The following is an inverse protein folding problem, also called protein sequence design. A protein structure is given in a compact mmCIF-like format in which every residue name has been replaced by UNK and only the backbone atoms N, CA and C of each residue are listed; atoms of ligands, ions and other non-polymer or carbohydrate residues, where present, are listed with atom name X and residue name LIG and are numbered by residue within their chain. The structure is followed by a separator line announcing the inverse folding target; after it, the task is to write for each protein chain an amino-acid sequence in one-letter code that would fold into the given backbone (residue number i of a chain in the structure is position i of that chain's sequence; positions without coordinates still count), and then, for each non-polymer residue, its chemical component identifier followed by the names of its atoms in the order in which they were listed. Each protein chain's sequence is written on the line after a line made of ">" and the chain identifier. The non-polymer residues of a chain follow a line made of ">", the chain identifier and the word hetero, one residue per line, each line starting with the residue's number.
data_IF_359631767915
#
_entry.id   IF_359631767915
#
_cell.length_a   1.000
_cell.length_b   1.000
_cell.length_c   1.000
_cell.angle_alpha   90.00
_cell.angle_beta   90.00
_cell.angle_gamma   90.00
#
_symmetry.space_group_name_H-M   'P 1'
#
loop_
_entity.id
_entity.type
_entity.pdbx_description
1 polymer ?
#
# COMPACT_ATOMS: atom_id res chain seq x y z
N UNK A 1 -13.83 62.28 -18.61
CA UNK A 1 -14.94 61.73 -20.16
C UNK A 1 -13.74 60.43 -20.20
N UNK A 2 -14.61 59.31 -20.07
CA UNK A 2 -15.90 59.06 -20.16
C UNK A 2 -15.74 57.80 -19.40
N UNK A 3 -17.18 57.39 -18.56
CA UNK A 3 -17.41 56.18 -18.31
C UNK A 3 -18.33 55.52 -19.01
N UNK A 4 -18.01 54.05 -19.27
CA UNK A 4 -19.29 53.44 -19.59
C UNK A 4 -18.70 52.14 -19.06
N UNK A 5 -20.02 51.51 -18.53
CA UNK A 5 -20.11 50.22 -17.82
C UNK A 5 -21.14 49.33 -18.56
N UNK A 6 -21.38 47.89 -18.58
CA UNK A 6 -23.04 47.19 -18.94
C UNK A 6 -22.19 45.53 -18.40
N UNK A 7 -22.75 45.01 -17.62
CA UNK A 7 -23.75 44.41 -17.39
C UNK A 7 -24.37 43.03 -17.96
N UNK A 8 -24.66 41.68 -17.02
CA UNK A 8 -25.68 41.22 -17.60
C UNK A 8 -24.73 39.50 -17.80
N UNK A 9 -24.94 38.33 -17.28
CA UNK A 9 -26.49 37.77 -16.97
C UNK A 9 -26.16 36.82 -15.80
N UNK A 10 -27.63 36.55 -15.06
CA UNK A 10 -27.78 35.36 -14.01
C UNK A 10 -28.29 35.27 -15.00
N UNK A 11 -28.86 33.82 -14.86
CA UNK A 11 -30.25 32.95 -14.61
C UNK A 11 -30.16 32.14 -13.43
N UNK A 12 -30.66 32.25 -12.34
CA UNK A 12 -31.06 30.96 -11.61
C UNK A 12 -32.38 30.82 -12.02
N UNK A 13 -32.92 29.15 -11.59
CA UNK A 13 -33.93 28.77 -11.65
C UNK A 13 -33.44 27.30 -10.46
N UNK A 14 -33.93 26.80 -9.21
CA UNK A 14 -34.36 27.15 -8.39
C UNK A 14 -35.55 25.85 -8.10
N UNK A 15 -35.37 24.84 -7.13
CA UNK A 15 -37.14 24.16 -7.21
C UNK A 15 -37.05 22.62 -8.00
N UNK A 16 -36.72 21.38 -7.24
CA UNK A 16 -37.61 21.29 -6.32
C UNK A 16 -37.27 19.40 -5.47
N UNK A 17 -37.14 19.17 -4.33
CA UNK A 17 -38.06 18.77 -3.36
C UNK A 17 -38.64 17.32 -4.19
N UNK A 18 -38.12 16.12 -3.50
CA UNK A 18 -39.42 14.67 -3.38
C UNK A 18 -39.15 13.86 -2.62
N UNK A 19 -38.65 14.47 -1.32
CA UNK A 19 -39.60 13.44 0.02
C UNK A 19 -40.68 12.74 -0.69
N UNK A 20 -40.51 11.73 -0.46
CA UNK A 20 -41.93 10.88 -0.62
C UNK A 20 -42.10 10.02 0.98
N UNK A 21 -42.71 9.70 1.92
CA UNK A 21 -42.71 8.55 2.48
C UNK A 21 -43.50 7.58 2.07
N UNK A 22 -43.69 6.29 2.93
CA UNK A 22 -44.31 5.30 2.81
C UNK A 22 -44.27 4.14 1.77
N UNK A 23 -43.42 2.97 2.08
CA UNK A 23 -44.47 1.65 1.43
C UNK A 23 -43.94 0.81 2.37
N UNK A 24 -44.64 0.24 3.44
CA UNK A 24 -45.33 -0.92 3.55
C UNK A 24 -43.94 -2.18 3.29
N UNK A 25 -43.20 -2.74 4.69
CA UNK A 25 -43.05 -3.93 4.49
C UNK A 25 -44.01 -5.43 4.69
N UNK A 26 -43.79 -5.78 3.02
CA UNK A 26 -44.44 -6.94 2.91
C UNK A 26 -44.08 -8.01 4.32
N UNK A 27 -44.55 -8.70 5.41
CA UNK A 27 -44.13 -9.80 5.76
C UNK A 27 -45.02 -10.85 4.52
N UNK A 28 -44.66 -11.62 4.24
CA UNK A 28 -45.02 -12.63 4.19
C UNK A 28 -44.84 -13.61 4.34
N UNK A 29 -46.25 -14.05 4.84
CA UNK A 29 -46.39 -15.03 5.89
C UNK A 29 -46.19 -16.50 5.30
N UNK A 30 -45.34 -17.02 6.58
CA UNK A 30 -45.55 -18.12 6.42
C UNK A 30 -46.59 -19.67 6.31
N UNK A 31 -46.80 -20.96 6.31
CA UNK A 31 -48.07 -21.29 6.36
C UNK A 31 -47.90 -22.06 7.93
N UNK A 32 -48.54 -22.79 8.72
CA UNK A 32 -48.47 -23.35 9.85
C UNK A 32 -48.86 -24.73 9.31
N UNK A 33 -48.45 -25.86 9.53
CA UNK A 33 -48.50 -27.27 9.57
C UNK A 33 -46.94 -28.38 8.85
N UNK A 34 -46.80 -28.83 10.21
CA UNK A 34 -46.94 -29.87 11.34
C UNK A 34 -46.26 -30.73 11.50
N UNK A 35 -46.32 -31.24 12.92
CA UNK A 35 -45.93 -32.60 13.50
C UNK A 35 -45.16 -33.79 13.20
N UNK A 36 -44.50 -34.18 13.63
CA UNK A 36 -43.89 -35.55 14.21
C UNK A 36 -42.87 -36.04 12.96
N UNK A 37 -41.96 -36.97 13.37
CA UNK A 37 -41.60 -38.08 14.61
C UNK A 37 -40.29 -38.12 14.34
N UNK A 38 -39.47 -38.28 15.70
CA UNK A 38 -37.59 -38.37 15.87
C UNK A 38 -37.20 -39.93 14.77
N UNK A 39 -35.89 -39.51 14.29
CA UNK A 39 -35.10 -40.65 13.91
C UNK A 39 -33.85 -40.21 14.10
N UNK A 40 -32.80 -41.14 15.11
CA UNK A 40 -31.65 -40.85 15.77
C UNK A 40 -30.69 -41.28 14.39
N UNK A 41 -30.45 -40.34 13.62
CA UNK A 41 -29.05 -40.58 12.64
C UNK A 41 -27.83 -38.99 13.11
N UNK A 42 -26.90 -39.60 13.56
CA UNK A 42 -25.35 -39.32 13.81
C UNK A 42 -24.94 -39.31 11.89
N UNK A 43 -25.07 -37.57 10.93
CA UNK A 43 -23.93 -37.50 10.25
C UNK A 43 -23.74 -36.59 9.77
N UNK A 44 -22.60 -36.15 9.99
CA UNK A 44 -21.66 -34.81 9.23
C UNK A 44 -22.50 -33.10 9.16
N UNK A 45 -21.94 -32.54 9.67
CA UNK A 45 -21.80 -31.43 9.29
C UNK A 45 -21.38 -30.79 8.09
N UNK A 46 -22.60 -31.03 7.24
CA UNK A 46 -21.47 -29.73 5.48
C UNK A 46 -21.16 -28.46 6.23
N UNK A 47 -20.01 -28.29 6.01
CA UNK A 47 -18.64 -26.96 6.06
C UNK A 47 -19.69 -26.65 5.08
N UNK A 48 -20.54 -25.57 4.84
CA UNK A 48 -21.40 -24.57 4.00
C UNK A 48 -20.35 -23.41 3.62
N UNK A 49 -19.71 -23.91 2.57
CA UNK A 49 -19.07 -22.82 1.61
C UNK A 49 -20.09 -21.93 1.17
N UNK A 50 -20.68 -20.82 2.21
CA UNK A 50 -21.56 -19.53 1.74
C UNK A 50 -20.33 -18.75 0.94
N UNK A 51 -20.11 -18.86 -0.35
CA UNK A 51 -19.81 -18.31 -1.04
C UNK A 51 -20.61 -16.65 -1.15
N UNK A 52 -21.36 -15.78 -0.56
CA UNK A 52 -21.40 -14.34 -0.55
C UNK A 52 -20.76 -13.86 -2.12
N UNK A 53 -21.70 -12.96 -2.76
CA UNK A 53 -21.66 -12.05 -4.22
C UNK A 53 -20.61 -11.87 -4.63
N UNK A 54 -20.73 -12.92 -6.25
CA UNK A 54 -19.48 -12.66 -6.99
C UNK A 54 -19.10 -10.89 -7.44
N UNK A 55 -18.13 -10.50 -7.24
CA UNK A 55 -17.77 -9.58 -7.70
C UNK A 55 -15.96 -9.60 -7.30
N UNK A 56 -15.56 -10.95 -7.15
CA UNK A 56 -14.34 -11.16 -6.38
C UNK A 56 -13.51 -11.91 -7.51
N UNK A 57 -13.69 -12.09 -9.15
CA UNK A 57 -13.42 -13.17 -9.52
C UNK A 57 -12.17 -12.64 -10.52
N UNK A 58 -12.00 -10.86 -11.11
CA UNK A 58 -10.73 -10.68 -11.46
C UNK A 58 -9.97 -9.31 -10.67
N UNK A 59 -9.90 -9.55 -9.33
CA UNK A 59 -9.08 -8.52 -8.67
C UNK A 59 -7.59 -9.00 -9.09
N UNK A 60 -5.93 -8.57 -9.36
CA UNK A 60 -4.70 -8.50 -9.66
C UNK A 60 -4.64 -8.92 -8.42
N UNK A 61 -4.47 -8.65 -7.17
CA UNK A 61 -3.88 -9.87 -5.87
C UNK A 61 -4.83 -10.25 -5.11
N UNK A 62 -4.36 -10.72 -4.00
CA UNK A 62 -5.05 -11.62 -3.45
C UNK A 62 -4.33 -11.54 -1.82
N UNK A 63 -5.53 -11.94 -0.51
CA UNK A 63 -4.66 -11.98 0.76
C UNK A 63 -5.40 -13.31 1.29
N UNK A 64 -4.82 -13.81 1.63
CA UNK A 64 -5.86 -14.95 2.71
C UNK A 64 -4.31 -15.55 4.15
N UNK A 65 -4.93 -16.16 4.80
CA UNK A 65 -4.11 -17.24 5.75
C UNK A 65 -3.85 -18.41 5.16
N UNK A 66 -2.66 -18.96 5.17
CA UNK A 66 -2.55 -20.21 4.47
C UNK A 66 -3.27 -20.91 5.34
N UNK A 67 -4.05 -21.69 4.18
CA UNK A 67 -4.73 -22.87 4.64
C UNK A 67 -4.10 -24.43 4.82
N UNK A 68 -2.75 -24.28 4.01
CA UNK A 68 -1.92 -25.16 4.38
C UNK A 68 -0.58 -24.90 3.83
N UNK A 69 0.48 -25.88 4.76
CA UNK A 69 2.13 -25.74 3.94
C UNK A 69 2.39 -26.25 2.68
N UNK A 70 1.64 -26.33 1.88
CA UNK A 70 2.09 -26.83 0.26
C UNK A 70 2.47 -25.80 -0.66
N UNK A 71 2.14 -24.51 -0.11
CA UNK A 71 2.68 -23.26 -0.79
C UNK A 71 4.04 -23.03 -1.06
N UNK A 72 4.81 -22.93 -1.98
CA UNK A 72 5.95 -22.09 -2.25
C UNK A 72 5.92 -20.79 -2.36
N UNK A 73 6.29 -20.17 -1.50
CA UNK A 73 6.64 -18.54 -2.02
C UNK A 73 7.75 -17.95 -3.09
N UNK A 74 7.26 -17.83 -3.90
CA UNK A 74 7.80 -17.27 -5.51
C UNK A 74 9.01 -16.22 -5.69
N UNK A 75 8.97 -15.34 -4.03
CA UNK A 75 10.13 -14.24 -3.64
C UNK A 75 11.09 -15.31 -3.18
N UNK A 76 11.21 -15.90 -2.51
CA UNK A 76 12.42 -16.38 -1.35
C UNK A 76 12.77 -17.90 -1.64
N UNK A 77 12.01 -18.52 -2.79
CA UNK A 77 11.47 -20.35 -2.83
C UNK A 77 11.11 -20.72 -1.58
N UNK A 78 10.87 -20.48 -0.39
CA UNK A 78 10.92 -21.08 0.52
C UNK A 78 9.08 -21.47 1.12
N UNK A 79 9.12 -22.65 1.71
CA UNK A 79 7.53 -22.71 2.31
C UNK A 79 7.10 -21.84 3.29
N UNK A 80 5.46 -21.83 2.92
CA UNK A 80 4.50 -20.94 3.84
C UNK A 80 4.03 -21.67 4.72
N UNK A 81 4.34 -21.13 5.76
CA UNK A 81 3.26 -22.32 6.68
C UNK A 81 2.02 -21.65 6.57
N UNK A 82 1.60 -23.06 7.31
CA UNK A 82 0.06 -22.82 8.02
C UNK A 82 -0.44 -21.87 8.22
N UNK A 83 -1.32 -21.37 8.52
CA UNK A 83 -2.50 -20.14 9.37
C UNK A 83 -1.31 -18.70 9.15
N UNK A 84 -0.34 -18.52 8.52
CA UNK A 84 0.70 -17.57 8.11
C UNK A 84 0.17 -16.44 7.23
N UNK A 85 0.36 -15.37 7.23
CA UNK A 85 -0.72 -14.03 6.04
C UNK A 85 0.14 -14.30 4.80
N UNK A 86 -0.37 -14.63 3.96
CA UNK A 86 0.28 -14.58 2.49
C UNK A 86 -0.62 -13.68 1.55
N UNK A 87 0.44 -13.05 0.53
CA UNK A 87 -0.37 -12.53 -0.46
C UNK A 87 -0.05 -13.51 -1.80
N UNK A 88 -0.71 -13.27 -2.87
CA UNK A 88 -0.57 -13.23 -4.18
C UNK A 88 -0.52 -12.23 -5.18
N UNK A 89 0.07 -12.43 -6.32
CA UNK A 89 -0.13 -11.61 -7.62
C UNK A 89 -0.92 -12.89 -8.16
N UNK A 90 -1.94 -12.79 -9.13
CA UNK A 90 -2.80 -13.11 -9.79
C UNK A 90 -2.33 -12.64 -11.35
N UNK A 91 -1.73 -14.03 -11.90
CA UNK A 91 -1.48 -14.04 -13.25
C UNK A 91 -2.53 -14.97 -14.45
N UNK A 92 -2.18 -14.80 -15.54
CA UNK A 92 -2.99 -15.73 -16.25
C UNK A 92 -2.11 -17.12 -16.40
N UNK A 93 -2.54 -18.26 -16.13
CA UNK A 93 -2.06 -19.31 -16.27
C UNK A 93 -1.66 -20.00 -18.00
N UNK A 94 -0.15 -20.37 -18.17
CA UNK A 94 0.08 -20.91 -19.06
C UNK A 94 -0.37 -22.27 -18.95
N UNK A 95 -1.05 -23.12 -18.32
CA UNK A 95 -1.33 -24.15 -18.33
C UNK A 95 -2.93 -24.40 -18.46
N UNK A 96 -3.92 -23.84 -17.90
CA UNK A 96 -5.22 -23.81 -18.25
C UNK A 96 -5.75 -22.18 -18.37
N UNK A 97 -6.62 -22.38 -18.88
CA UNK A 97 -7.72 -20.68 -19.21
C UNK A 97 -8.29 -20.47 -17.86
N UNK A 98 -7.54 -19.74 -16.84
CA UNK A 98 -7.56 -18.67 -16.27
C UNK A 98 -6.63 -18.24 -15.31
N UNK A 99 -7.01 -17.34 -14.15
CA UNK A 99 -5.65 -16.36 -13.44
C UNK A 99 -5.70 -17.78 -12.54
N UNK A 100 -4.11 -17.42 -12.16
CA UNK A 100 -3.37 -18.79 -11.25
C UNK A 100 -2.45 -17.67 -10.09
N UNK A 101 -2.79 -17.91 -8.88
CA UNK A 101 -2.34 -17.53 -7.57
C UNK A 101 -0.84 -17.81 -7.36
N UNK A 102 -0.23 -16.55 -7.28
CA UNK A 102 1.40 -16.67 -7.15
C UNK A 102 1.55 -16.11 -5.78
N UNK A 103 1.79 -17.39 -4.76
CA UNK A 103 1.93 -17.02 -3.48
C UNK A 103 2.99 -16.56 -3.10
N UNK A 104 3.75 -15.33 -2.11
CA UNK A 104 4.32 -15.28 -1.50
C UNK A 104 4.04 -15.10 0.36
N UNK A 105 5.26 -15.16 0.98
CA UNK A 105 4.98 -14.81 1.84
C UNK A 105 4.86 -12.72 1.88
N UNK A 106 3.99 -12.69 3.47
CA UNK A 106 3.72 -11.10 3.38
C UNK A 106 4.95 -10.21 3.10
N UNK A 107 6.28 -10.39 3.52
CA UNK A 107 7.23 -9.53 2.87
C UNK A 107 7.65 -9.52 1.99
N UNK A 108 8.01 -10.73 1.87
CA UNK A 108 8.27 -11.30 0.42
C UNK A 108 7.52 -10.27 -0.88
N UNK A 109 6.39 -10.10 -0.76
CA UNK A 109 5.36 -9.58 -1.70
C UNK A 109 5.51 -8.26 -1.75
N UNK A 110 5.90 -7.47 -1.06
CA UNK A 110 6.19 -5.74 -0.79
C UNK A 110 7.60 -5.61 -1.51
N UNK A 111 8.62 -6.91 -1.04
CA UNK A 111 9.74 -6.56 -1.93
C UNK A 111 9.31 -6.62 -3.31
N UNK A 112 8.41 -7.64 -4.16
CA UNK A 112 8.35 -7.39 -5.55
C UNK A 112 7.67 -6.19 -6.06
N UNK A 113 6.68 -5.72 -4.99
CA UNK A 113 6.18 -4.43 -5.86
C UNK A 113 7.26 -3.25 -5.85
N UNK A 114 6.61 -3.07 -7.27
CA UNK A 114 7.88 -1.70 -7.60
C UNK A 114 7.06 -0.57 -7.33
N UNK A 115 7.10 1.00 -6.77
CA UNK A 115 6.76 1.79 -6.91
C UNK A 115 6.12 2.31 -8.45
N UNK A 116 5.22 2.44 -9.12
CA UNK A 116 5.19 2.97 -10.50
C UNK A 116 4.82 2.11 -11.15
N UNK A 117 5.22 1.29 -11.17
CA UNK A 117 4.70 -0.10 -12.34
C UNK A 117 3.67 -0.97 -12.24
N UNK A 118 3.21 -0.84 -10.69
CA UNK A 118 2.03 -1.94 -10.07
C UNK A 118 1.29 -0.97 -9.17
N UNK A 119 0.01 -0.83 -9.32
CA UNK A 119 -1.09 0.15 -9.00
C UNK A 119 -1.73 -0.75 -7.86
N UNK A 120 -1.26 -0.91 -6.15
CA UNK A 120 -2.44 -1.42 -5.44
C UNK A 120 -3.18 -0.66 -4.68
N UNK A 121 -4.04 -1.00 -4.13
CA UNK A 121 -4.84 -0.38 -3.71
C UNK A 121 -5.63 -1.88 -2.88
N UNK A 122 -6.41 -1.11 -1.77
CA UNK A 122 -7.50 -1.98 -1.08
C UNK A 122 -8.73 -2.96 -1.82
N UNK A 123 -9.11 -2.06 -2.95
CA UNK A 123 -10.15 -3.04 -3.46
C UNK A 123 -9.63 -3.66 -4.60
N UNK A 124 -8.38 -4.13 -5.07
CA UNK A 124 -7.44 -4.42 -5.79
C UNK A 124 -6.90 -5.67 -5.10
N UNK A 125 -7.23 -5.76 -4.02
CA UNK A 125 -6.79 -7.34 -3.69
C UNK A 125 -8.10 -7.84 -2.64
N UNK A 126 -7.95 -9.12 -3.45
CA UNK A 126 -9.32 -10.04 -2.85
C UNK A 126 -9.07 -11.00 -1.61
N UNK A 127 -10.15 -10.57 -0.66
CA UNK A 127 -10.23 -11.23 0.66
C UNK A 127 -9.68 -10.27 1.34
N UNK A 128 -9.13 -9.44 1.29
CA UNK A 128 -8.81 -8.47 2.83
C UNK A 128 -9.95 -8.27 3.90
N UNK A 129 -11.26 -8.09 3.10
CA UNK A 129 -12.50 -7.83 4.35
C UNK A 129 -12.15 -9.25 5.30
N UNK A 130 -11.74 -10.63 4.86
CA UNK A 130 -11.73 -11.56 5.26
C UNK A 130 -10.82 -11.59 6.67
N UNK A 131 -9.51 -10.90 6.52
CA UNK A 131 -7.89 -10.67 7.29
C UNK A 131 -8.68 -10.13 8.42
N UNK A 132 -8.08 -10.50 9.67
CA UNK A 132 -7.89 -9.54 10.99
C UNK A 132 -7.44 -8.08 10.99
N UNK A 133 -8.31 -7.39 11.50
CA UNK A 133 -8.59 -5.87 11.23
C UNK A 133 -6.69 -5.29 11.54
N UNK A 134 -6.05 -5.42 12.40
CA UNK A 134 -4.86 -5.39 12.92
C UNK A 134 -4.26 -6.00 11.48
N UNK A 135 -4.18 -6.65 11.10
CA UNK A 135 -3.42 -7.22 9.62
C UNK A 135 -3.96 -6.37 8.56
N UNK A 136 -5.24 -6.15 8.71
CA UNK A 136 -5.84 -4.72 7.06
C UNK A 136 -5.14 -3.81 7.35
N UNK A 137 -5.08 -3.19 8.76
CA UNK A 137 -4.00 -1.50 8.87
C UNK A 137 -2.55 -2.29 8.26
N UNK A 138 -2.45 -2.92 8.54
CA UNK A 138 -0.89 -3.15 8.17
C UNK A 138 -0.91 -3.44 6.71
N UNK A 139 -1.36 -3.95 5.92
CA UNK A 139 -1.62 -3.68 4.62
C UNK A 139 -2.10 -2.40 4.00
N UNK A 140 -2.77 -1.41 4.78
CA UNK A 140 -2.72 -0.17 4.24
C UNK A 140 -1.78 0.88 4.63
N UNK A 141 -1.22 0.49 5.51
CA UNK A 141 -0.02 1.13 5.86
C UNK A 141 1.22 0.64 4.53
N UNK A 142 1.36 -0.28 4.13
CA UNK A 142 2.23 -0.82 3.25
C UNK A 142 1.87 -0.24 1.73
N UNK A 143 0.56 0.17 1.73
CA UNK A 143 0.01 0.25 -0.09
C UNK A 143 0.38 1.65 0.21
N UNK A 144 0.09 2.89 1.64
CA UNK A 144 0.53 4.34 1.34
C UNK A 144 1.85 4.52 1.39
N UNK A 145 2.53 3.70 1.71
CA UNK A 145 3.96 3.42 1.80
C UNK A 145 4.76 3.37 0.56
N UNK A 146 4.04 2.33 -0.56
CA UNK A 146 4.27 2.00 -1.73
C UNK A 146 4.05 3.02 -2.43
N UNK A 147 3.07 3.74 -2.23
CA UNK A 147 2.65 5.13 -2.95
C UNK A 147 3.40 6.08 -3.08
N UNK A 148 3.48 6.60 -1.79
CA UNK A 148 4.65 7.41 -1.24
C UNK A 148 6.63 6.74 -1.23
N UNK A 149 6.54 6.07 -2.17
CA UNK A 149 8.14 5.46 -1.71
C UNK A 149 8.44 5.10 -0.29
N UNK A 150 7.87 4.81 0.29
CA UNK A 150 8.44 4.53 1.81
C UNK A 150 8.19 3.28 2.76
N UNK A 151 7.92 2.45 1.82
CA UNK A 151 8.17 1.11 2.67
C UNK A 151 9.34 0.88 3.98
N UNK A 152 8.73 0.46 4.80
CA UNK A 152 9.75 0.33 6.29
C UNK A 152 11.56 0.07 6.08
N UNK A 153 11.70 -0.99 5.22
CA UNK A 153 13.12 -0.91 4.86
C UNK A 153 13.63 -0.09 4.05
N UNK A 154 12.83 0.79 3.10
CA UNK A 154 13.27 1.87 2.57
C UNK A 154 13.68 3.03 3.79
N UNK A 155 13.24 3.27 5.13
CA UNK A 155 13.43 4.03 6.46
C UNK A 155 14.65 3.22 6.82
N UNK A 156 15.48 2.64 6.35
CA UNK A 156 16.52 2.28 6.97
C UNK A 156 18.14 3.15 5.78
N UNK A 157 19.21 3.76 6.61
CA UNK A 157 20.11 4.41 6.53
C UNK A 157 21.23 3.51 5.28
N UNK A 158 21.22 2.58 5.10
CA UNK A 158 21.27 1.01 3.97
C UNK A 158 21.11 1.04 2.98
N UNK A 159 19.31 1.75 2.95
CA UNK A 159 18.63 1.98 1.57
C UNK A 159 18.79 3.06 1.13
N UNK A 160 19.78 4.02 1.43
CA UNK A 160 20.10 5.29 1.15
C UNK A 160 21.15 5.39 0.17
N UNK A 161 21.00 6.15 -0.55
CA UNK A 161 22.87 6.61 -1.51
C UNK A 161 23.06 7.54 -1.20
N UNK A 162 24.50 8.15 -1.23
CA UNK A 162 25.06 9.65 -0.88
C UNK A 162 25.91 10.10 -1.69
N UNK A 163 26.10 10.78 -2.24
CA UNK A 163 27.27 11.28 -3.64
C UNK A 163 27.09 12.62 -3.94
N UNK A 164 28.57 13.14 -4.04
CA UNK A 164 28.62 14.44 -4.54
C UNK A 164 27.73 14.58 -5.98
N UNK A 165 26.93 15.73 -6.57
CA UNK A 165 26.55 15.88 -7.97
C UNK A 165 27.25 16.41 -8.72
N UNK A 166 27.38 15.44 -9.66
CA UNK A 166 28.76 15.43 -10.53
C UNK A 166 28.18 16.39 -11.52
N UNK A 167 27.11 16.87 -11.88
CA UNK A 167 26.44 18.02 -12.84
C UNK A 167 25.31 18.44 -11.59
N UNK A 168 24.99 19.95 -12.48
CA UNK A 168 23.93 20.59 -11.86
C UNK A 168 22.36 20.39 -12.36
N UNK A 169 22.31 19.48 -13.46
CA UNK A 169 21.18 18.53 -13.97
C UNK A 169 20.15 18.32 -13.14
N UNK A 170 20.93 18.33 -12.19
CA UNK A 170 20.08 16.97 -11.23
C UNK A 170 18.91 18.02 -10.56
N UNK A 171 17.54 17.55 -10.09
CA UNK A 171 16.43 18.12 -9.48
C UNK A 171 16.32 17.39 -8.50
N UNK A 172 16.02 17.91 -7.38
CA UNK A 172 15.52 17.28 -5.93
C UNK A 172 13.90 17.40 -6.31
N UNK A 173 13.56 15.87 -6.04
CA UNK A 173 12.23 15.22 -5.92
C UNK A 173 11.36 15.86 -5.16
N UNK A 174 11.62 16.48 -4.11
CA UNK A 174 10.83 17.03 -3.25
C UNK A 174 10.14 18.75 -3.30
N UNK A 175 11.71 19.13 -3.34
CA UNK A 175 11.62 20.88 -3.57
C UNK A 175 11.71 21.28 -5.06
N UNK A 176 11.89 20.02 -5.68
CA UNK A 176 12.21 20.58 -7.36
C UNK A 176 13.08 21.25 -7.74
N UNK A 177 13.80 22.01 -6.80
CA UNK A 177 14.68 22.95 -7.33
C UNK A 177 16.19 22.04 -7.73
N UNK A 178 16.82 22.67 -8.37
CA UNK A 178 18.41 21.88 -8.94
C UNK A 178 19.24 22.31 -7.80
N UNK A 179 19.97 20.97 -7.98
CA UNK A 179 20.98 20.46 -6.86
C UNK A 179 22.04 20.78 -7.29
N UNK A 180 22.99 21.67 -6.93
CA UNK A 180 24.16 22.52 -7.26
C UNK A 180 25.53 21.20 -7.47
N UNK A 181 26.84 21.71 -8.30
CA UNK A 181 27.47 20.60 -8.98
C UNK A 181 28.75 20.57 -7.43
N UNK A 182 28.89 19.64 -7.00
CA UNK A 182 29.60 19.17 -6.02
C UNK A 182 29.14 19.28 -4.16
N UNK A 183 27.99 19.98 -4.93
CA UNK A 183 26.65 19.49 -3.71
C UNK A 183 25.99 18.14 -3.06
N UNK A 184 26.36 17.98 -1.83
CA UNK A 184 25.81 16.20 -1.03
C UNK A 184 24.53 15.84 -1.69
N UNK A 185 23.80 14.50 -2.53
CA UNK A 185 22.97 14.66 -2.96
C UNK A 185 22.33 13.06 -2.52
N UNK A 186 21.27 12.88 -1.37
CA UNK A 186 20.94 11.62 -1.30
C UNK A 186 19.70 11.17 -2.32
N UNK A 187 19.97 9.59 -2.37
CA UNK A 187 19.06 8.87 -3.52
C UNK A 187 18.68 7.88 -2.52
N UNK A 188 17.16 7.94 -3.15
CA UNK A 188 15.84 6.87 -2.51
C UNK A 188 15.68 6.74 -3.68
N UNK A 189 14.99 5.31 -3.79
CA UNK A 189 14.33 4.77 -5.07
C UNK A 189 14.53 4.97 -6.22
N UNK A 190 15.58 5.80 -6.47
CA UNK A 190 16.26 6.26 -7.84
C UNK A 190 15.89 7.71 -8.09
N UNK A 191 14.94 8.22 -7.06
CA UNK A 191 15.22 9.68 -6.91
C UNK A 191 16.05 10.73 -6.14
N UNK A 192 16.55 11.84 -6.54
CA UNK A 192 17.33 12.98 -5.75
C UNK A 192 17.00 13.51 -4.78
N UNK A 193 17.56 13.51 -3.70
CA UNK A 193 17.01 14.80 -2.69
C UNK A 193 17.89 15.57 -1.90
N UNK A 194 18.29 16.64 -1.66
CA UNK A 194 18.91 17.55 -1.18
C UNK A 194 18.83 17.09 0.72
N UNK A 195 19.81 17.02 1.53
CA UNK A 195 20.37 16.44 2.47
C UNK A 195 18.86 17.20 3.52
N UNK A 196 18.52 18.67 3.54
CA UNK A 196 17.09 19.14 4.37
C UNK A 196 15.75 18.46 3.60
N UNK A 197 16.03 18.37 2.61
CA UNK A 197 14.99 17.96 2.29
C UNK A 197 14.35 16.47 2.36
N UNK A 198 15.45 15.67 2.51
CA UNK A 198 14.99 14.06 2.97
C UNK A 198 14.83 14.20 4.22
N UNK A 199 15.51 14.29 5.31
CA UNK A 199 15.99 13.90 6.48
C UNK A 199 14.55 15.22 7.37
N UNK A 200 13.82 15.79 7.22
CA UNK A 200 13.17 16.62 7.76
C UNK A 200 11.97 16.15 7.80
N UNK A 201 10.75 15.52 7.70
CA UNK A 201 10.48 14.28 8.00
C UNK A 201 10.13 13.27 8.14
N UNK A 202 11.05 12.21 8.04
CA UNK A 202 11.55 11.06 8.07
C UNK A 202 12.23 10.28 8.56
N UNK A 203 11.97 9.42 9.89
CA UNK A 203 13.45 8.93 10.94
C UNK A 203 13.83 8.09 9.99
N UNK A 204 14.99 8.04 10.03
CA UNK A 204 15.80 6.69 9.48
C UNK A 204 16.37 5.91 10.34
N UNK A 205 16.37 4.60 10.71
CA UNK A 205 16.65 3.64 11.39
C UNK A 205 17.95 2.99 10.71
N UNK A 206 18.76 2.77 11.83
CA UNK A 206 20.43 2.11 11.60
C UNK A 206 21.29 3.32 12.08
N UNK A 207 22.56 2.82 11.14
CA UNK A 207 23.74 3.34 11.18
C UNK A 207 24.07 4.48 9.55
N UNK A 208 24.47 5.97 9.94
CA UNK A 208 24.82 6.71 9.48
C UNK A 208 25.80 5.94 8.17
N UNK A 209 27.08 5.06 8.57
CA UNK A 209 27.91 4.55 7.90
C UNK A 209 27.40 3.68 7.12
N UNK A 210 26.14 2.91 7.26
CA UNK A 210 25.70 1.82 6.56
C UNK A 210 25.19 2.65 4.79
N UNK A 211 25.15 3.81 5.17
CA UNK A 211 24.59 4.60 3.70
C UNK A 211 25.73 4.41 2.20
N UNK A 212 24.94 3.88 1.53
CA UNK A 212 25.74 3.49 0.13
C UNK A 212 26.58 4.74 -0.56
N UNK A 213 27.86 4.51 -0.40
CA UNK A 213 28.64 6.39 -0.89
C UNK A 213 29.34 6.78 -0.01
N UNK A 214 28.96 6.64 1.86
CA UNK A 214 29.68 7.21 2.44
C UNK A 214 30.99 7.40 2.51
N UNK A 215 31.62 6.30 2.38
CA UNK A 215 32.85 6.37 2.67
C UNK A 215 33.81 6.99 1.50
N UNK A 216 32.99 7.39 0.49
CA UNK A 216 33.14 8.47 -0.38
C UNK A 216 33.32 9.85 -0.12
N UNK A 217 32.96 10.54 0.34
CA UNK A 217 32.88 11.70 1.00
C UNK A 217 34.22 11.83 1.44
N UNK A 218 34.83 13.01 1.83
CA UNK A 218 35.58 13.93 2.77
C UNK A 218 35.29 13.62 4.33
N UNK A 219 36.14 13.19 4.75
CA UNK A 219 35.90 13.37 6.45
C UNK A 219 35.43 14.34 7.10
N UNK A 220 35.69 15.62 6.67
CA UNK A 220 35.05 17.08 7.31
C UNK A 220 33.48 16.98 6.28
N UNK A 221 32.97 16.37 5.67
CA UNK A 221 31.35 16.21 5.29
C UNK A 221 30.66 15.13 6.25
N UNK A 222 31.52 14.11 6.34
CA UNK A 222 31.10 12.73 7.19
C UNK A 222 30.82 13.27 8.10
N UNK A 223 31.58 14.41 8.70
CA UNK A 223 31.36 14.82 10.44
C UNK A 223 30.28 15.72 10.53
N UNK A 224 30.30 16.87 9.53
CA UNK A 224 29.01 17.56 9.55
C UNK A 224 27.87 16.68 8.22
N UNK A 225 27.78 15.62 8.78
CA UNK A 225 26.58 14.87 8.20
C UNK A 225 26.48 14.39 9.76
N UNK A 226 27.35 13.52 9.93
CA UNK A 226 26.86 12.79 11.32
C UNK A 226 26.14 14.08 12.77
N UNK A 227 26.63 15.42 12.58
CA UNK A 227 26.65 16.08 13.15
C UNK A 227 24.85 16.17 12.95
N UNK A 228 24.68 17.02 11.52
CA UNK A 228 23.42 17.42 11.11
C UNK A 228 22.01 16.49 11.58
N UNK A 229 22.94 15.10 11.63
CA UNK A 229 21.81 14.03 11.72
C UNK A 229 21.16 13.23 13.02
N UNK A 230 22.56 13.96 14.08
CA UNK A 230 22.25 13.92 15.25
C UNK A 230 21.43 15.18 15.77
N UNK A 231 21.42 16.49 14.79
CA UNK A 231 20.24 17.35 15.55
C UNK A 231 19.13 16.92 14.76
N UNK A 232 18.53 16.52 14.17
CA UNK A 232 17.37 16.13 13.60
C UNK A 232 16.87 14.54 14.65
N UNK A 233 17.66 14.10 15.29
CA UNK A 233 17.18 13.24 16.50
C UNK A 233 17.03 13.74 17.77
N UNK A 234 17.53 15.11 18.19
CA UNK A 234 17.09 15.52 19.53
C UNK A 234 16.24 16.89 19.19
N UNK A 235 15.56 17.39 18.19
CA UNK A 235 14.54 18.34 17.80
C UNK A 235 13.47 18.02 17.97
N UNK A 236 12.94 16.46 18.95
CA UNK A 236 11.48 16.05 19.39
C UNK A 236 11.22 15.35 20.39
N UNK A 237 12.08 16.14 21.14
CA UNK A 237 11.80 15.67 22.78
C UNK A 237 10.48 16.74 22.93
#
# INVERSE_FOLDING_TARGET
>A
MQVILCRGDEPRLDLEQNLVPGRTINYCALPRGGTGDGDSGELVLPVGMGQGPTESKNLPFGVEYARSSRATCKGCKNTIQQDTLRMSVREPSRHFDGLQDNWFHFPCFWKRIVPGKVEINEKSIKGIDTIRWDDQEKIREKIAGVENGDLPEAKSFSALKVEYAKTSRGKCSKCKLAIAQKEIKFAKHMSWFHQKCLFVDVKYDGEIKDIEGFGQLTDEDKLTLQDSLKEFQQLKQ
#
